data_IF_812627171812
#
_entry.id   IF_812627171812
#
_cell.length_a   1.000
_cell.length_b   1.000
_cell.length_c   1.000
_cell.angle_alpha   90.00
_cell.angle_beta   90.00
_cell.angle_gamma   90.00
#
_symmetry.space_group_name_H-M   'P 1'
#
loop_
_entity.id
_entity.type
_entity.pdbx_description
1 polymer ?
#
# COMPACT_ATOMS: atom_id res chain seq x y z
N UNK A 1 32.22 31.41 5.84
CA UNK A 1 31.10 31.02 6.75
C UNK A 1 29.98 30.95 6.43
N UNK A 2 29.00 29.95 6.59
CA UNK A 2 27.52 30.25 6.98
C UNK A 2 26.73 30.34 5.77
N UNK A 3 26.01 29.43 5.28
CA UNK A 3 24.85 29.01 5.47
C UNK A 3 24.30 27.84 4.58
N UNK A 4 23.47 27.22 5.51
CA UNK A 4 23.40 25.62 4.93
C UNK A 4 22.68 24.71 6.08
N UNK A 5 21.85 25.04 7.10
CA UNK A 5 21.44 24.81 7.70
C UNK A 5 20.64 23.65 7.24
N UNK A 6 20.65 22.35 7.06
CA UNK A 6 19.67 21.53 7.18
C UNK A 6 18.94 21.07 8.52
N UNK A 7 17.89 21.28 8.81
CA UNK A 7 17.07 21.53 9.61
C UNK A 7 16.99 19.84 9.21
N UNK A 8 17.02 17.99 9.88
CA UNK A 8 16.33 17.65 10.60
C UNK A 8 15.51 16.99 9.77
N UNK A 9 15.84 15.36 9.42
CA UNK A 9 14.84 14.46 9.50
C UNK A 9 15.19 13.24 10.41
N UNK A 10 15.11 12.80 11.60
CA UNK A 10 14.49 12.40 12.35
C UNK A 10 12.95 12.26 12.59
N UNK A 11 12.55 10.99 12.80
CA UNK A 11 11.41 10.56 12.98
C UNK A 11 10.08 11.16 12.39
N UNK A 12 10.01 10.24 11.22
CA UNK A 12 8.70 9.67 11.13
C UNK A 12 8.48 8.70 10.11
N UNK A 13 7.89 7.47 10.09
CA UNK A 13 7.50 6.19 9.40
C UNK A 13 6.83 7.58 8.33
N UNK A 14 7.00 8.10 7.37
CA UNK A 14 6.41 8.89 5.95
C UNK A 14 6.62 7.49 5.48
N UNK A 15 4.98 7.26 5.69
CA UNK A 15 4.39 6.65 4.27
C UNK A 15 3.75 7.23 3.38
N UNK A 16 4.53 7.94 2.12
CA UNK A 16 4.17 8.49 1.34
C UNK A 16 2.60 8.50 0.76
N UNK A 17 1.95 7.20 0.88
CA UNK A 17 1.02 6.44 0.57
C UNK A 17 0.47 6.15 1.80
N UNK A 18 -0.81 6.73 1.91
CA UNK A 18 -1.75 6.63 3.05
C UNK A 18 -2.38 5.21 2.95
N UNK A 19 -3.15 4.81 4.24
CA UNK A 19 -4.32 3.64 4.38
C UNK A 19 -5.40 3.56 2.89
N UNK A 20 -5.84 5.23 3.08
CA UNK A 20 -6.98 5.49 2.32
C UNK A 20 -6.24 5.62 0.59
N UNK A 21 -5.05 5.90 0.23
CA UNK A 21 -4.75 5.83 -0.71
C UNK A 21 -4.36 4.73 -1.55
N UNK A 22 -4.91 3.42 -1.28
CA UNK A 22 -4.59 2.17 -1.56
C UNK A 22 -5.91 1.38 -1.59
N UNK A 23 -6.05 0.86 -2.63
CA UNK A 23 -7.23 -0.36 -2.43
C UNK A 23 -6.71 -1.97 -2.37
N UNK A 24 -7.96 -2.42 -1.70
CA UNK A 24 -7.79 -4.05 -2.13
C UNK A 24 -8.42 -4.21 -3.29
N UNK A 25 -7.52 -5.41 -4.23
CA UNK A 25 -7.84 -5.91 -5.85
C UNK A 25 -7.80 -7.66 -5.47
N UNK A 26 -8.56 -7.97 -5.66
CA UNK A 26 -8.90 -9.72 -6.35
C UNK A 26 -8.07 -9.44 -8.10
N UNK A 27 -7.17 -10.23 -8.23
CA UNK A 27 -6.47 -11.09 -9.07
C UNK A 27 -6.74 -12.47 -9.13
N UNK A 28 -6.40 -12.69 -10.49
CA UNK A 28 -6.13 -14.09 -10.97
C UNK A 28 -5.10 -14.88 -9.55
N UNK A 29 -4.12 -13.74 -9.35
CA UNK A 29 -2.84 -15.16 -8.06
C UNK A 29 -3.34 -14.59 -6.85
N UNK A 30 -4.63 -13.88 -6.29
CA UNK A 30 -4.59 -13.66 -4.93
C UNK A 30 -5.50 -12.35 -4.74
N UNK A 31 -5.27 -11.85 -3.79
CA UNK A 31 -5.73 -10.44 -3.26
C UNK A 31 -4.41 -9.49 -2.91
N UNK A 32 -4.49 -8.67 -3.06
CA UNK A 32 -3.52 -7.55 -3.24
C UNK A 32 -3.51 -5.91 -2.82
N UNK A 33 -2.50 -4.94 -2.53
CA UNK A 33 -3.04 -3.54 -2.32
C UNK A 33 -2.80 -3.07 -3.71
N UNK A 34 -3.30 -2.06 -4.34
CA UNK A 34 -2.99 -1.49 -5.39
C UNK A 34 -3.09 -0.19 -5.06
N UNK A 35 -1.53 0.73 -5.81
CA UNK A 35 -1.39 2.04 -5.27
C UNK A 35 -1.52 2.77 -6.71
N UNK A 36 -1.83 4.28 -7.19
CA UNK A 36 -1.61 4.91 -8.28
C UNK A 36 -0.18 6.04 -8.11
N UNK A 37 0.87 5.73 -8.68
CA UNK A 37 2.11 6.20 -8.02
C UNK A 37 1.92 7.80 -8.56
N UNK A 38 2.35 8.91 -7.99
CA UNK A 38 2.43 9.94 -8.55
C UNK A 38 2.92 10.15 -10.02
N UNK A 39 3.61 9.54 -10.51
CA UNK A 39 4.40 9.43 -11.68
C UNK A 39 3.09 8.58 -12.68
N UNK A 40 2.00 8.90 -12.04
CA UNK A 40 0.98 7.93 -13.57
C UNK A 40 0.95 6.32 -12.83
N UNK A 41 2.44 5.55 -12.51
CA UNK A 41 2.38 4.38 -12.45
C UNK A 41 1.32 3.49 -11.73
N UNK A 42 0.98 2.72 -12.10
CA UNK A 42 -0.02 1.31 -11.27
C UNK A 42 0.82 0.41 -10.61
N UNK A 43 1.13 0.43 -9.53
CA UNK A 43 1.67 -0.44 -8.85
C UNK A 43 0.88 -1.62 -7.93
N UNK A 44 1.22 -2.44 -7.87
CA UNK A 44 0.34 -3.85 -6.61
C UNK A 44 1.89 -4.88 -6.28
N UNK A 45 0.83 -5.31 -5.23
CA UNK A 45 1.89 -6.09 -4.39
C UNK A 45 0.62 -6.77 -3.49
N UNK A 46 0.98 -8.02 -2.95
CA UNK A 46 0.06 -9.32 -2.83
C UNK A 46 -0.08 -8.72 -1.24
N UNK A 47 -0.88 -9.43 -0.69
CA UNK A 47 -1.35 -9.07 1.03
C UNK A 47 -0.28 -10.03 1.81
N UNK A 48 0.17 -11.19 0.84
CA UNK A 48 1.31 -12.55 1.62
C UNK A 48 2.54 -12.02 1.76
N UNK A 49 3.34 -10.88 1.18
CA UNK A 49 4.20 -10.19 0.92
C UNK A 49 4.76 -9.93 2.32
N UNK A 50 5.80 -10.76 2.89
CA UNK A 50 6.76 -10.18 3.80
C UNK A 50 7.86 -9.16 4.14
N UNK A 51 7.96 -9.11 2.70
CA UNK A 51 9.26 -8.03 1.94
C UNK A 51 8.65 -6.42 2.70
N UNK A 52 9.64 -5.93 3.10
CA UNK A 52 8.98 -4.61 3.62
C UNK A 52 9.25 -3.18 3.08
N UNK A 53 10.01 -3.54 2.14
CA UNK A 53 9.94 -2.73 1.25
C UNK A 53 9.35 -2.32 -0.20
N UNK A 54 8.01 -1.68 -0.17
CA UNK A 54 7.17 -1.19 -1.44
C UNK A 54 7.68 -0.11 -2.11
N UNK A 55 7.95 0.21 -3.34
CA UNK A 55 8.35 0.81 -3.92
C UNK A 55 7.56 0.83 -5.56
N UNK A 56 7.78 1.70 -6.23
CA UNK A 56 7.30 2.56 -7.11
C UNK A 56 8.00 1.84 -8.22
N UNK A 57 7.66 0.78 -9.37
CA UNK A 57 8.05 -0.25 -9.73
C UNK A 57 9.26 0.80 -11.03
N UNK A 58 8.21 1.74 -11.66
CA UNK A 58 8.51 3.04 -12.83
C UNK A 58 9.55 4.09 -12.23
N UNK A 59 8.90 4.82 -11.22
CA UNK A 59 10.09 6.21 -10.68
C UNK A 59 10.89 5.68 -9.06
N UNK A 60 11.13 4.61 -8.85
CA UNK A 60 11.44 3.99 -7.70
C UNK A 60 10.89 4.62 -6.35
N UNK A 61 10.05 5.71 -6.50
CA UNK A 61 9.60 6.15 -5.25
C UNK A 61 8.70 5.06 -4.40
N UNK A 62 9.53 5.53 -2.47
CA UNK A 62 9.38 4.74 -1.96
C UNK A 62 7.69 4.82 -1.88
N UNK A 63 6.87 3.76 -1.35
CA UNK A 63 5.56 3.65 -0.97
C UNK A 63 5.62 3.44 0.40
N UNK A 64 5.99 2.71 1.04
CA UNK A 64 6.02 2.15 2.84
C UNK A 64 7.40 1.60 2.31
N UNK A 65 8.22 1.52 3.79
CA UNK A 65 9.57 0.86 4.15
C UNK A 65 9.11 -0.34 5.12
N UNK A 66 7.67 -0.52 5.37
CA UNK A 66 7.00 -1.54 6.46
C UNK A 66 5.45 -1.89 5.56
N UNK A 67 5.84 -2.92 4.31
CA UNK A 67 4.37 -2.95 4.05
C UNK A 67 3.39 -4.11 4.65
N UNK A 68 4.17 -4.67 5.73
CA UNK A 68 2.83 -5.50 6.55
C UNK A 68 2.21 -4.90 7.22
N UNK A 69 2.92 -3.78 7.61
CA UNK A 69 2.47 -2.80 9.03
C UNK A 69 1.40 -2.07 7.79
N UNK A 70 1.12 -1.71 6.62
CA UNK A 70 0.08 -0.96 5.64
C UNK A 70 -0.76 -1.89 5.51
N UNK A 71 -0.57 -3.03 5.38
CA UNK A 71 -1.47 -3.87 4.94
C UNK A 71 -2.47 -4.47 6.57
N UNK A 72 -1.85 -4.00 7.49
CA UNK A 72 -2.42 -4.62 9.06
C UNK A 72 -3.20 -2.95 8.55
N UNK A 73 -2.79 -2.30 8.86
CA UNK A 73 -3.31 -0.93 9.30
C UNK A 73 -4.68 -0.47 8.02
N UNK A 74 -4.19 -0.55 6.79
CA UNK A 74 -5.51 -1.18 5.80
C UNK A 74 -7.14 -1.66 6.28
N UNK A 75 -6.20 -3.22 6.45
CA UNK A 75 -7.20 -4.13 6.92
C UNK A 75 -8.00 -3.85 8.08
N UNK A 76 -7.72 -3.06 9.33
CA UNK A 76 -7.98 -1.99 10.38
C UNK A 76 -9.07 -1.52 10.02
N UNK A 77 -8.57 -0.52 9.22
CA UNK A 77 -9.90 0.51 8.34
C UNK A 77 -11.04 0.08 8.04
N UNK A 78 -10.35 -0.94 6.80
CA UNK A 78 -11.51 -1.30 5.91
C UNK A 78 -11.63 -2.88 5.96
N UNK A 79 -12.11 -3.46 7.17
CA UNK A 79 -12.24 -4.68 7.80
C UNK A 79 -13.10 -5.39 6.61
N UNK A 80 -12.66 -6.51 5.94
CA UNK A 80 -13.26 -7.56 4.92
C UNK A 80 -14.67 -7.73 5.85
N UNK A 81 -15.78 -7.03 4.74
CA UNK A 81 -16.90 -7.23 5.15
C UNK A 81 -16.95 -8.70 5.22
N UNK A 82 -18.41 -9.29 6.12
CA UNK A 82 -18.91 -10.62 5.55
C UNK A 82 -18.44 -11.26 4.40
N UNK A 83 -17.70 -12.07 3.91
CA UNK A 83 -17.47 -12.40 2.25
C UNK A 83 -18.70 -12.52 2.14
N UNK A 84 -19.08 -12.14 0.35
CA UNK A 84 -20.42 -12.43 -0.66
C UNK A 84 -20.30 -13.71 -0.45
N UNK A 85 -21.71 -13.74 0.29
CA UNK A 85 -22.27 -14.98 0.46
C UNK A 85 -21.85 -15.48 -1.09
N UNK A 86 -21.74 -16.49 -1.60
CA UNK A 86 -21.89 -17.47 -3.19
C UNK A 86 -23.06 -16.86 -3.84
N UNK A 87 -22.73 -16.09 -4.75
CA UNK A 87 -24.24 -15.71 -5.51
C UNK A 87 -25.33 -17.24 -5.50
N UNK A 88 -26.37 -17.05 -5.11
CA UNK A 88 -27.52 -18.13 -5.37
C UNK A 88 -27.28 -18.37 -6.99
N UNK A 89 -26.68 -19.55 -7.21
CA UNK A 89 -26.91 -19.79 -8.62
C UNK A 89 -28.59 -19.94 -8.55
N UNK A 90 -29.40 -19.25 -9.73
CA UNK A 90 -30.65 -19.09 -9.65
C UNK A 90 -31.09 -19.96 -10.64
N UNK A 91 -32.01 -21.07 -10.65
CA UNK A 91 -32.07 -21.91 -11.64
C UNK A 91 -32.87 -21.59 -12.81
#
# INVERSE_FOLDING_TARGET
>A
MRAGVHPERGGAMQFPVRAEDVKIVQGESGKGLQVVCSCGAVNWNHLEIQDSLWRCRNCKQVFTDYYPGLVEKFLKLHPPGPAPEPASAKP
#
